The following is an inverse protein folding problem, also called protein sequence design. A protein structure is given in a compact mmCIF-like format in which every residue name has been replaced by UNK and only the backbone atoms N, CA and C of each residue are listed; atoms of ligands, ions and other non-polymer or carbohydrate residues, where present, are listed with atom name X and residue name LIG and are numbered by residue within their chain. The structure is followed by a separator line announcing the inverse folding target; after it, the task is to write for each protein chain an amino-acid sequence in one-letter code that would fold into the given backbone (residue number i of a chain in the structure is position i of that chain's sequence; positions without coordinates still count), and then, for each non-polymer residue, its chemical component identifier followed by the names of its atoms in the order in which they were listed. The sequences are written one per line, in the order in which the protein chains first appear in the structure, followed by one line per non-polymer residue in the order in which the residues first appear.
data_IF_846090278772
#
_entry.id   IF_846090278772
#
_cell.length_a   1.000
_cell.length_b   1.000
_cell.length_c   1.000
_cell.angle_alpha   90.00
_cell.angle_beta   90.00
_cell.angle_gamma   90.00
#
_symmetry.space_group_name_H-M   'P 1'
#
loop_
_entity.id
_entity.type
_entity.pdbx_description
1 polymer ?
#
# COMPACT_ATOMS: atom_id res chain seq x y z
N UNK A 1 -4.29 -27.05 -17.31
CA UNK A 1 -3.21 -28.36 -18.92
C UNK A 1 -4.31 -28.27 -20.14
N UNK A 2 -5.00 -26.93 -20.13
CA UNK A 2 -5.78 -26.33 -21.47
C UNK A 2 -5.74 -25.68 -22.12
N UNK A 3 -4.65 -24.65 -21.84
CA UNK A 3 -3.78 -23.55 -22.67
C UNK A 3 -2.78 -24.05 -23.53
N UNK A 4 -2.38 -25.41 -23.93
CA UNK A 4 -1.30 -25.31 -24.84
C UNK A 4 -1.62 -26.17 -25.88
N UNK A 5 -3.12 -26.32 -25.97
CA UNK A 5 -4.11 -27.03 -27.04
C UNK A 5 -4.12 -25.72 -28.15
N UNK A 6 -4.39 -24.62 -27.52
CA UNK A 6 -4.81 -23.37 -28.43
C UNK A 6 -3.69 -23.00 -29.89
N UNK A 7 -2.48 -23.44 -29.56
CA UNK A 7 -1.71 -22.18 -30.25
C UNK A 7 -1.24 -21.36 -30.31
N UNK A 8 -1.24 -20.85 -29.35
CA UNK A 8 -1.05 -19.55 -28.48
C UNK A 8 0.49 -19.58 -28.03
N UNK A 9 1.44 -19.36 -28.75
CA UNK A 9 2.69 -19.25 -28.38
C UNK A 9 3.28 -18.45 -28.66
N UNK A 10 4.03 -17.95 -27.14
CA UNK A 10 4.71 -16.64 -27.20
C UNK A 10 3.88 -15.46 -26.49
N UNK A 11 4.81 -13.73 -26.89
CA UNK A 11 4.24 -13.11 -25.99
C UNK A 11 2.92 -12.78 -25.52
N UNK A 12 2.29 -13.04 -26.62
CA UNK A 12 0.73 -12.49 -26.60
C UNK A 12 -0.13 -13.53 -25.70
N UNK A 13 0.47 -15.08 -25.15
CA UNK A 13 -0.37 -15.45 -24.57
C UNK A 13 -0.02 -15.34 -23.18
N UNK A 14 1.52 -14.73 -22.63
CA UNK A 14 1.67 -14.25 -22.01
C UNK A 14 0.92 -13.02 -20.80
N UNK A 15 0.81 -12.42 -21.81
CA UNK A 15 0.10 -10.55 -21.82
C UNK A 15 -0.95 -10.98 -21.95
N UNK A 16 -2.57 -11.67 -22.53
CA UNK A 16 -3.65 -11.49 -22.44
C UNK A 16 -4.23 -12.60 -21.73
N UNK A 17 -3.47 -13.66 -20.98
CA UNK A 17 -3.80 -14.67 -20.19
C UNK A 17 -2.83 -14.69 -18.72
N UNK A 18 -1.84 -14.54 -18.82
CA UNK A 18 -1.09 -14.98 -17.72
C UNK A 18 -0.87 -13.83 -16.86
N UNK A 19 -0.58 -12.67 -17.15
CA UNK A 19 -0.41 -11.50 -16.67
C UNK A 19 -2.07 -10.69 -16.21
N UNK A 20 -2.86 -10.92 -16.85
CA UNK A 20 -4.24 -10.49 -16.04
C UNK A 20 -4.76 -11.59 -15.51
N UNK A 21 -4.40 -12.94 -15.27
CA UNK A 21 -4.95 -13.75 -13.82
C UNK A 21 -3.30 -13.76 -12.71
N UNK A 22 -2.43 -13.03 -13.19
CA UNK A 22 -0.78 -13.07 -12.19
C UNK A 22 -1.38 -11.22 -11.01
N UNK A 23 -2.45 -10.53 -11.79
CA UNK A 23 -2.36 -9.10 -11.30
C UNK A 23 -3.17 -8.98 -10.23
N UNK A 24 -3.99 -9.96 -9.53
CA UNK A 24 -4.28 -10.00 -8.22
C UNK A 24 -3.70 -10.22 -7.40
N UNK A 25 -2.53 -11.57 -7.65
CA UNK A 25 -1.21 -12.33 -6.46
C UNK A 25 0.09 -10.48 -6.49
N UNK A 26 0.20 -9.92 -7.68
CA UNK A 26 0.67 -9.15 -7.83
C UNK A 26 0.46 -7.62 -6.67
N UNK A 27 -0.73 -7.47 -6.38
CA UNK A 27 -1.33 -6.63 -5.87
C UNK A 27 -1.31 -6.68 -4.47
N UNK A 28 -1.72 -8.40 -4.37
CA UNK A 28 -1.85 -8.80 -3.13
C UNK A 28 0.06 -8.83 -2.19
N UNK A 29 0.84 -8.96 -2.95
CA UNK A 29 2.28 -8.72 -2.05
C UNK A 29 2.79 -7.12 -2.36
N UNK A 30 1.69 -5.85 -3.59
CA UNK A 30 2.29 -4.31 -3.25
C UNK A 30 1.30 -4.42 -2.07
N UNK A 31 0.29 -4.67 -1.86
CA UNK A 31 -0.64 -4.48 -0.24
C UNK A 31 0.78 -4.69 0.99
N UNK A 32 1.51 -5.87 0.85
CA UNK A 32 2.10 -6.05 2.27
C UNK A 32 3.01 -5.50 2.04
N UNK A 33 3.87 -5.35 0.69
CA UNK A 33 5.24 -4.21 0.49
C UNK A 33 4.64 -3.05 1.01
N UNK A 34 3.55 -2.28 0.84
CA UNK A 34 3.39 -0.94 1.09
C UNK A 34 2.64 -0.67 2.39
N UNK A 35 2.72 -1.77 3.56
CA UNK A 35 2.36 -1.85 4.89
C UNK A 35 3.64 -2.06 5.30
N UNK A 36 5.28 -2.76 4.85
CA UNK A 36 5.86 -2.53 5.17
C UNK A 36 7.00 -1.37 5.20
N UNK A 37 6.40 -0.63 4.29
CA UNK A 37 7.31 0.59 3.07
C UNK A 37 6.44 1.63 4.65
N UNK A 38 5.41 1.84 4.97
CA UNK A 38 4.80 2.86 5.59
C UNK A 38 5.23 3.04 6.88
N UNK A 39 5.53 1.30 7.16
CA UNK A 39 6.32 1.57 8.92
C UNK A 39 7.51 1.61 9.03
N UNK A 40 7.88 1.95 7.52
CA UNK A 40 9.42 2.57 7.45
C UNK A 40 10.18 3.37 7.42
N UNK A 41 8.98 4.52 6.58
CA UNK A 41 8.64 5.65 6.32
C UNK A 41 8.66 6.31 8.08
N UNK A 42 7.39 6.16 8.56
CA UNK A 42 7.19 6.61 10.01
C UNK A 42 8.52 6.20 10.71
N UNK A 43 9.42 5.58 11.22
CA UNK A 43 10.51 5.08 11.34
C UNK A 43 11.62 6.05 11.33
N UNK A 44 11.55 6.82 9.81
CA UNK A 44 12.46 7.48 9.06
C UNK A 44 12.22 8.88 9.40
N UNK A 45 10.74 8.68 9.99
CA UNK A 45 10.73 10.73 10.18
C UNK A 45 10.70 10.45 11.69
N UNK A 46 11.21 9.59 12.07
CA UNK A 46 11.42 9.56 13.59
C UNK A 46 12.92 10.08 13.68
N UNK A 47 13.76 9.36 12.82
CA UNK A 47 15.45 9.81 12.74
C UNK A 47 15.38 10.98 12.53
N UNK A 48 14.78 11.19 11.11
CA UNK A 48 15.04 12.69 10.95
C UNK A 48 14.73 13.57 11.10
N UNK A 49 13.31 13.41 12.01
CA UNK A 49 12.72 14.37 12.19
C UNK A 49 13.28 15.18 13.59
N UNK A 50 13.95 14.17 15.03
CA UNK A 50 15.11 14.47 15.73
C UNK A 50 16.28 15.71 15.42
N UNK A 51 16.31 15.65 14.05
CA UNK A 51 17.44 15.85 13.66
C UNK A 51 17.18 17.71 13.05
N UNK A 52 15.92 17.71 12.38
CA UNK A 52 15.92 19.05 12.01
C UNK A 52 14.32 19.69 12.79
N UNK A 53 13.98 19.35 13.79
CA UNK A 53 13.10 19.89 14.25
C UNK A 53 11.94 20.42 13.67
N UNK A 54 11.72 20.37 12.14
CA UNK A 54 10.40 20.07 11.42
C UNK A 54 10.37 18.21 10.93
N UNK A 55 10.68 17.96 12.55
CA UNK A 55 9.34 16.11 11.79
C UNK A 55 8.20 15.86 11.73
N UNK A 56 7.80 14.75 10.60
CA UNK A 56 6.83 14.96 10.55
C UNK A 56 5.87 13.99 11.87
N UNK A 57 5.03 13.41 11.10
CA UNK A 57 3.62 13.07 12.32
C UNK A 57 4.47 11.90 13.25
N UNK A 58 5.41 11.23 12.65
CA UNK A 58 6.34 10.30 13.50
C UNK A 58 6.79 11.11 14.80
N UNK A 59 7.47 11.89 14.70
CA UNK A 59 8.12 13.18 15.37
C UNK A 59 7.05 13.83 16.30
N UNK A 60 5.78 14.30 15.84
CA UNK A 60 5.10 14.83 16.90
C UNK A 60 4.57 13.70 17.54
N UNK A 61 3.97 12.58 17.19
CA UNK A 61 3.93 11.40 18.30
C UNK A 61 4.60 11.35 19.39
N UNK A 62 6.43 11.40 19.06
CA UNK A 62 7.03 11.57 19.60
C UNK A 62 7.11 12.41 20.53
N UNK A 63 7.24 13.83 20.41
CA UNK A 63 7.79 14.64 21.37
C UNK A 63 6.29 15.08 22.14
N UNK A 64 4.98 14.72 21.92
CA UNK A 64 4.05 14.84 22.64
C UNK A 64 3.94 13.85 23.72
N UNK A 65 4.43 12.82 23.20
CA UNK A 65 4.41 11.12 24.27
C UNK A 65 5.48 11.90 25.42
N UNK A 66 6.67 12.06 24.79
CA UNK A 66 7.74 12.70 25.70
C UNK A 66 7.05 14.00 26.90
N UNK A 67 6.56 14.80 26.50
CA UNK A 67 5.98 15.91 26.92
C UNK A 67 4.48 15.51 27.64
N UNK A 68 4.50 14.27 27.85
CA UNK A 68 2.71 13.47 28.50
C UNK A 68 1.25 14.03 28.26
N UNK A 69 1.36 14.93 26.70
CA UNK A 69 0.09 15.14 26.15
C UNK A 69 -0.04 13.91 25.49
N UNK A 70 -1.08 13.26 26.47
CA UNK A 70 -1.59 11.94 25.98
C UNK A 70 -2.65 12.60 24.75
N UNK A 71 -3.83 13.23 25.10
CA UNK A 71 -4.52 14.08 24.08
C UNK A 71 -4.10 13.65 22.41
N UNK A 72 -2.85 14.70 22.38
CA UNK A 72 -2.31 14.60 21.18
C UNK A 72 -1.82 13.48 20.61
N UNK A 73 -1.11 12.54 21.08
CA UNK A 73 -0.57 11.23 21.07
C UNK A 73 -1.67 10.36 20.43
N UNK A 74 -2.83 10.56 21.38
CA UNK A 74 -3.85 9.62 20.45
C UNK A 74 -4.48 10.53 19.22
N UNK A 75 -4.58 11.61 19.14
CA UNK A 75 -4.88 12.31 17.87
C UNK A 75 -3.96 11.96 16.67
N UNK A 76 -2.48 11.90 17.06
CA UNK A 76 -1.61 11.66 15.90
C UNK A 76 -1.32 10.22 15.81
N UNK A 77 -1.93 9.01 16.35
CA UNK A 77 -2.53 7.80 15.82
C UNK A 77 -3.34 7.90 15.24
N UNK A 78 -4.75 8.41 15.81
CA UNK A 78 -5.67 8.28 14.49
C UNK A 78 -5.58 8.71 13.33
N UNK A 79 -4.62 10.41 13.42
CA UNK A 79 -3.99 10.39 12.01
C UNK A 79 -3.71 9.27 10.95
N UNK A 80 -2.73 8.66 11.65
CA UNK A 80 -1.60 7.59 10.80
C UNK A 80 -2.50 6.80 10.75
N UNK A 81 -3.46 6.33 11.41
CA UNK A 81 -4.61 4.96 11.26
C UNK A 81 -5.27 5.73 9.62
N UNK A 82 -6.20 6.93 10.15
CA UNK A 82 -6.52 7.43 8.64
C UNK A 82 -6.07 7.50 7.53
N UNK A 83 -4.49 7.98 7.02
CA UNK A 83 -3.58 8.09 6.44
C UNK A 83 -3.39 6.65 5.72
N UNK A 84 -3.04 5.80 6.41
CA UNK A 84 -2.80 4.22 5.99
C UNK A 84 -3.96 3.39 5.76
N UNK A 85 -5.35 4.04 6.49
CA UNK A 85 -6.61 3.53 5.46
C UNK A 85 -6.82 4.25 4.24
N UNK A 86 -6.49 5.23 4.02
CA UNK A 86 -7.30 6.49 2.82
C UNK A 86 -6.37 6.09 1.85
N UNK A 87 -4.75 5.83 2.06
CA UNK A 87 -3.92 5.04 1.13
C UNK A 87 -3.98 3.90 0.48
N UNK A 88 -4.98 2.89 1.53
CA UNK A 88 -5.11 1.28 1.16
C UNK A 88 -6.48 1.29 0.64
N UNK A 89 -7.18 2.21 0.91
CA UNK A 89 -8.66 2.24 0.25
C UNK A 89 -8.57 3.08 -1.27
N UNK A 90 -8.02 4.03 -1.34
CA UNK A 90 -7.38 4.78 -2.41
C UNK A 90 -6.69 4.42 -3.56
N UNK A 91 -5.43 3.29 -3.09
CA UNK A 91 -4.50 3.19 -4.03
C UNK A 91 -5.22 1.43 -4.50
N UNK A 92 -5.66 0.30 -3.98
CA UNK A 92 -6.35 -1.04 -4.09
C UNK A 92 -7.59 -1.39 -4.36
N UNK A 93 -8.54 0.30 -4.09
CA UNK A 93 -9.62 0.15 -4.60
C UNK A 93 -9.75 1.02 -5.75
N UNK A 94 -8.85 1.53 -5.91
CA UNK A 94 -8.42 2.43 -7.36
C UNK A 94 -7.95 1.15 -8.62
N UNK A 95 -7.00 0.60 -8.04
CA UNK A 95 -6.19 -0.19 -8.58
C UNK A 95 -7.30 -1.60 -8.94
N UNK A 96 -8.04 -2.05 -7.97
CA UNK A 96 -8.99 -3.12 -8.11
C UNK A 96 -10.05 -2.66 -9.34
N UNK A 97 -10.47 -1.24 -9.46
CA UNK A 97 -11.60 -1.16 -10.20
C UNK A 97 -10.78 -0.84 -11.61
N UNK A 98 -9.81 -0.45 -11.58
CA UNK A 98 -9.15 -0.29 -13.34
C UNK A 98 -8.89 -1.82 -13.45
N UNK A 99 -8.66 -2.56 -12.58
CA UNK A 99 -8.40 -4.16 -13.19
C UNK A 99 -9.59 -5.29 -13.84
N UNK A 100 -10.65 -4.99 -12.75
CA UNK A 100 -11.94 -5.49 -13.19
C UNK A 100 -12.71 -4.85 -14.29
N UNK A 101 -12.76 -3.50 -14.22
CA UNK A 101 -13.31 -2.99 -15.59
C UNK A 101 -12.68 -3.42 -17.16
N UNK A 102 -11.30 -3.32 -17.10
CA UNK A 102 -10.50 -3.89 -17.92
C UNK A 102 -10.20 -5.53 -18.51
N UNK A 103 -10.14 -6.30 -17.49
CA UNK A 103 -9.90 -7.95 -17.73
C UNK A 103 -11.47 -8.61 -17.33
N UNK A 104 -12.36 -7.80 -16.47
CA UNK A 104 -13.78 -8.39 -16.22
C UNK A 104 -13.93 -10.23 -15.43
N UNK A 105 -12.48 -10.16 -14.25
CA UNK A 105 -12.73 -11.25 -13.94
C UNK A 105 -13.28 -11.84 -12.91
N UNK A 106 -14.65 -11.77 -12.95
CA UNK A 106 -15.71 -12.33 -12.05
C UNK A 106 -16.45 -12.77 -12.55
N UNK A 107 -16.63 -14.11 -12.08
CA UNK A 107 -17.39 -15.22 -12.10
C UNK A 107 -17.74 -15.66 -10.74
#
# INVERSE_FOLDING_TARGET
MTDRNYGLKGLRHVLLILVPAALPSILAGLRVGWAFAWRTLIAAELVFGASSGNGGLGWYIFQNRNELYTDRVFAGLAAVIVIGLVVEHLVFDTFERLTIRRWGVQR
#
